data_IF_684320682911
#
_entry.id   IF_684320682911
#
_cell.length_a   1.000
_cell.length_b   1.000
_cell.length_c   1.000
_cell.angle_alpha   90.00
_cell.angle_beta   90.00
_cell.angle_gamma   90.00
#
_symmetry.space_group_name_H-M   'P 1'
#
loop_
_entity.id
_entity.type
_entity.pdbx_description
1 polymer ?
#
# COMPACT_ATOMS: atom_id res chain seq x y z
N UNK A 1 9.13 -17.52 -74.60
CA UNK A 1 10.64 -17.60 -75.33
C UNK A 1 11.08 -18.52 -73.66
N UNK A 2 11.25 -19.80 -73.87
CA UNK A 2 12.56 -21.04 -74.38
C UNK A 2 13.63 -20.66 -74.31
N UNK A 3 14.12 -20.72 -73.32
CA UNK A 3 14.36 -22.59 -73.76
C UNK A 3 14.84 -23.22 -72.47
N UNK A 4 14.88 -24.54 -72.05
CA UNK A 4 15.37 -25.86 -71.90
C UNK A 4 15.30 -26.55 -72.70
N UNK A 5 16.85 -27.37 -72.66
CA UNK A 5 17.43 -28.36 -72.97
C UNK A 5 18.49 -29.14 -71.97
N UNK A 6 18.63 -30.40 -72.73
CA UNK A 6 18.35 -31.20 -72.95
C UNK A 6 18.86 -32.71 -72.18
N UNK A 7 18.41 -33.77 -72.66
CA UNK A 7 18.38 -34.91 -71.74
C UNK A 7 19.70 -36.02 -72.34
N UNK A 8 20.07 -36.98 -72.16
CA UNK A 8 20.45 -38.55 -71.81
C UNK A 8 20.84 -39.50 -73.13
N UNK A 9 22.13 -39.64 -72.63
CA UNK A 9 22.66 -41.16 -73.09
C UNK A 9 22.56 -42.15 -74.30
N UNK A 10 23.09 -43.23 -73.52
CA UNK A 10 23.67 -44.42 -74.63
C UNK A 10 24.75 -44.59 -74.86
N UNK A 11 25.36 -45.53 -75.00
CA UNK A 11 25.01 -46.69 -74.65
C UNK A 11 26.57 -47.95 -74.57
N UNK A 12 26.98 -48.90 -73.54
CA UNK A 12 27.54 -49.84 -73.32
C UNK A 12 27.98 -50.47 -74.51
N UNK A 13 29.30 -51.58 -73.99
CA UNK A 13 29.73 -52.70 -74.51
C UNK A 13 30.82 -53.59 -73.52
N UNK A 14 30.68 -54.94 -73.83
CA UNK A 14 31.20 -56.12 -73.28
C UNK A 14 32.31 -56.55 -72.13
N UNK A 15 32.14 -56.63 -70.81
CA UNK A 15 32.01 -57.90 -70.45
C UNK A 15 33.15 -59.11 -70.81
N UNK A 16 33.95 -59.44 -69.46
CA UNK A 16 34.33 -60.64 -69.84
C UNK A 16 34.26 -61.00 -68.05
N UNK A 17 33.43 -61.85 -67.72
CA UNK A 17 33.24 -62.54 -66.03
C UNK A 17 34.68 -63.84 -66.17
N UNK A 18 35.55 -63.37 -64.69
CA UNK A 18 35.82 -64.52 -64.34
C UNK A 18 35.65 -64.60 -62.59
N UNK A 19 35.29 -65.66 -62.23
CA UNK A 19 34.63 -66.03 -61.16
C UNK A 19 35.42 -66.26 -59.99
N UNK A 20 35.83 -66.17 -58.92
CA UNK A 20 35.93 -66.76 -57.37
C UNK A 20 34.93 -66.12 -56.40
N UNK A 21 34.13 -67.42 -55.79
CA UNK A 21 33.83 -67.18 -54.48
C UNK A 21 34.60 -67.83 -53.68
N UNK A 22 34.18 -67.67 -52.09
CA UNK A 22 34.58 -66.92 -51.41
C UNK A 22 35.32 -67.32 -50.48
N UNK A 23 36.12 -66.00 -49.63
CA UNK A 23 36.99 -66.75 -48.63
C UNK A 23 36.25 -65.60 -47.34
N UNK A 24 35.88 -66.34 -46.42
CA UNK A 24 35.45 -65.49 -45.21
C UNK A 24 35.75 -64.27 -44.69
N UNK A 25 35.19 -63.16 -44.87
CA UNK A 25 35.36 -62.18 -43.77
C UNK A 25 35.31 -61.99 -42.37
N UNK A 26 36.53 -62.22 -41.44
CA UNK A 26 36.86 -61.78 -40.52
C UNK A 26 37.23 -60.47 -40.31
N UNK A 27 35.91 -59.76 -39.84
CA UNK A 27 35.78 -58.30 -39.66
C UNK A 27 37.07 -58.26 -38.39
N UNK A 28 38.18 -57.74 -38.35
CA UNK A 28 38.53 -56.69 -37.95
C UNK A 28 38.47 -55.24 -37.26
N UNK A 29 37.10 -55.35 -36.17
CA UNK A 29 37.17 -54.02 -35.98
C UNK A 29 37.96 -53.34 -35.95
N UNK A 30 38.28 -52.51 -37.11
CA UNK A 30 39.26 -51.23 -36.86
C UNK A 30 38.32 -49.93 -36.01
N UNK A 31 39.08 -50.05 -34.46
CA UNK A 31 38.67 -49.34 -33.79
C UNK A 31 38.67 -47.50 -34.77
N UNK A 32 37.90 -47.76 -34.84
CA UNK A 32 37.96 -46.05 -35.52
C UNK A 32 38.01 -44.94 -34.38
N UNK A 33 39.03 -44.66 -33.94
CA UNK A 33 39.34 -43.60 -32.95
C UNK A 33 37.98 -42.40 -33.86
N UNK A 34 36.62 -42.31 -33.59
CA UNK A 34 35.92 -41.55 -33.15
C UNK A 34 36.44 -40.25 -31.99
N UNK A 35 36.74 -38.85 -33.09
CA UNK A 35 37.27 -38.28 -31.99
C UNK A 35 35.89 -37.74 -30.98
N UNK A 36 36.22 -38.11 -30.09
CA UNK A 36 35.40 -37.44 -28.77
C UNK A 36 34.65 -36.48 -29.15
N UNK A 37 33.37 -36.43 -29.00
CA UNK A 37 32.18 -35.21 -29.61
C UNK A 37 33.06 -34.34 -28.19
N UNK A 38 33.61 -33.39 -28.82
CA UNK A 38 33.96 -31.81 -28.05
C UNK A 38 33.29 -31.93 -26.60
N UNK A 39 33.90 -32.36 -25.02
CA UNK A 39 32.67 -31.95 -24.55
C UNK A 39 32.03 -31.03 -24.32
N UNK A 40 30.96 -31.33 -24.76
CA UNK A 40 29.50 -29.99 -24.35
C UNK A 40 30.56 -29.41 -23.22
N UNK A 41 30.78 -28.36 -22.70
CA UNK A 41 30.84 -28.07 -21.47
C UNK A 41 29.97 -28.33 -20.73
N UNK A 42 29.45 -29.23 -19.89
CA UNK A 42 27.99 -29.25 -19.25
C UNK A 42 27.55 -27.80 -18.78
N UNK A 43 26.63 -27.13 -19.56
CA UNK A 43 26.62 -25.94 -19.24
C UNK A 43 25.46 -26.84 -17.98
N UNK A 44 26.10 -26.24 -16.74
CA UNK A 44 25.78 -25.19 -15.68
C UNK A 44 24.39 -24.54 -16.85
N UNK A 45 23.45 -25.11 -16.46
CA UNK A 45 21.95 -24.44 -16.31
C UNK A 45 22.84 -23.38 -15.29
N UNK A 46 23.35 -22.00 -15.95
CA UNK A 46 23.74 -21.16 -14.75
C UNK A 46 22.21 -20.73 -14.49
N UNK A 47 21.90 -21.31 -13.50
CA UNK A 47 21.01 -21.20 -12.25
C UNK A 47 20.25 -20.35 -13.12
N UNK A 48 19.10 -20.29 -13.60
CA UNK A 48 18.65 -19.36 -14.24
C UNK A 48 17.87 -18.59 -13.28
N UNK A 49 18.80 -17.31 -13.32
CA UNK A 49 19.17 -16.42 -11.73
C UNK A 49 16.98 -16.21 -11.49
N UNK A 50 17.29 -17.13 -10.57
CA UNK A 50 15.36 -17.19 -10.05
C UNK A 50 15.50 -15.58 -8.74
N UNK A 51 15.47 -14.87 -10.05
CA UNK A 51 15.08 -13.13 -9.28
C UNK A 51 13.64 -13.88 -9.44
N UNK A 52 13.16 -14.26 -8.06
CA UNK A 52 12.03 -14.41 -7.57
C UNK A 52 11.23 -13.14 -7.84
N UNK A 53 10.06 -13.06 -8.50
CA UNK A 53 9.63 -11.36 -8.92
C UNK A 53 9.26 -11.22 -7.47
N UNK A 54 9.77 -10.75 -6.60
CA UNK A 54 9.29 -9.91 -5.48
C UNK A 54 8.89 -8.24 -5.66
N UNK A 55 7.53 -8.18 -5.70
CA UNK A 55 6.81 -7.25 -5.24
C UNK A 55 6.53 -7.02 -3.80
N UNK A 56 6.42 -6.14 -3.51
CA UNK A 56 6.17 -5.28 -2.42
C UNK A 56 5.01 -4.58 -2.50
N UNK A 57 4.19 -4.15 -1.21
CA UNK A 57 3.11 -3.94 -0.94
C UNK A 57 3.55 -2.64 0.22
N UNK A 58 2.82 -1.07 0.27
CA UNK A 58 3.04 -0.46 1.56
C UNK A 58 2.07 0.64 1.72
N UNK A 59 1.40 0.72 2.60
CA UNK A 59 0.48 2.24 2.86
C UNK A 59 1.32 3.22 3.87
N UNK A 60 1.34 4.12 3.11
CA UNK A 60 1.19 5.39 3.70
C UNK A 60 0.36 5.20 5.33
N UNK A 61 0.69 6.51 5.88
CA UNK A 61 0.10 7.19 7.05
C UNK A 61 -0.26 8.35 6.96
N UNK A 62 -1.54 8.51 7.24
CA UNK A 62 -2.23 10.27 6.99
C UNK A 62 -2.40 10.62 8.66
N UNK A 63 -2.16 12.35 8.52
CA UNK A 63 -2.80 12.81 9.77
C UNK A 63 -3.14 14.59 8.94
N UNK A 64 -4.82 14.54 9.29
CA UNK A 64 -5.16 15.40 8.69
C UNK A 64 -6.10 16.21 10.03
N UNK A 65 -6.75 17.83 10.17
CA UNK A 65 -7.18 18.26 11.17
C UNK A 65 -9.06 17.55 10.63
N UNK A 66 -9.53 17.39 11.54
CA UNK A 66 -11.34 16.80 11.43
C UNK A 66 -11.84 18.30 10.50
N UNK A 67 -11.27 19.26 11.17
CA UNK A 67 -12.24 20.73 10.94
C UNK A 67 -13.57 20.70 11.35
N UNK A 68 -14.27 21.98 11.28
CA UNK A 68 -15.30 22.51 12.33
C UNK A 68 -16.79 21.56 11.89
N UNK A 69 -16.89 20.74 10.79
CA UNK A 69 -18.35 20.64 10.62
C UNK A 69 -18.21 19.61 8.72
N UNK A 70 -19.17 18.85 8.67
CA UNK A 70 -19.11 17.78 7.47
C UNK A 70 -18.28 17.18 7.34
N UNK A 71 -17.48 16.52 6.27
CA UNK A 71 -16.56 15.66 6.20
C UNK A 71 -15.20 15.92 5.59
N UNK A 72 -14.53 15.41 6.17
CA UNK A 72 -12.54 15.36 5.91
C UNK A 72 -11.99 14.70 4.88
N UNK A 73 -11.50 14.40 3.89
CA UNK A 73 -11.01 13.06 3.41
C UNK A 73 -9.61 12.67 3.91
N UNK A 74 -9.56 11.61 4.53
CA UNK A 74 -8.40 10.60 4.67
C UNK A 74 -7.86 10.37 3.47
N UNK A 75 -6.77 10.75 2.84
CA UNK A 75 -6.43 9.66 1.25
C UNK A 75 -5.07 8.98 1.98
N UNK A 76 -5.44 7.60 1.67
CA UNK A 76 -3.79 6.45 1.86
C UNK A 76 -3.60 6.84 0.38
N UNK A 77 -2.27 6.08 0.52
CA UNK A 77 -1.27 6.07 -1.02
C UNK A 77 -0.82 4.32 -0.75
N UNK A 78 -1.65 3.32 -1.45
CA UNK A 78 -1.06 1.86 -1.43
C UNK A 78 -0.20 2.08 -2.73
N UNK A 79 1.09 1.61 -2.66
CA UNK A 79 2.34 1.13 -3.08
C UNK A 79 2.41 -0.33 -3.54
N UNK A 80 2.79 -0.44 -4.61
CA UNK A 80 3.63 -2.02 -5.21
C UNK A 80 4.43 -1.33 -5.76
N UNK A 81 5.98 -2.13 -5.26
CA UNK A 81 7.07 -1.86 -5.96
C UNK A 81 7.75 -2.79 -6.35
N UNK A 82 8.70 -3.33 -7.47
CA UNK A 82 9.51 -3.83 -8.19
C UNK A 82 10.91 -3.81 -8.01
N UNK A 83 11.68 -4.86 -7.13
CA UNK A 83 13.14 -4.72 -7.52
C UNK A 83 13.74 -4.07 -8.82
N UNK A 84 13.34 -4.49 -10.18
CA UNK A 84 13.93 -4.79 -11.16
C UNK A 84 12.44 -4.60 -12.53
N UNK A 85 12.41 -4.66 -13.60
CA UNK A 85 12.27 -4.95 -14.97
C UNK A 85 11.57 -5.93 -14.90
N UNK A 86 10.33 -6.16 -14.95
CA UNK A 86 9.44 -7.50 -15.34
C UNK A 86 9.03 -8.03 -13.65
N UNK A 87 9.40 -7.15 -12.19
CA UNK A 87 8.77 -7.58 -11.21
C UNK A 87 7.60 -7.81 -10.96
N UNK A 88 6.67 -6.80 -11.77
CA UNK A 88 5.17 -6.33 -11.82
C UNK A 88 4.63 -6.66 -12.70
N UNK A 89 4.92 -7.66 -13.67
CA UNK A 89 4.23 -8.37 -14.53
C UNK A 89 3.36 -9.66 -14.54
N UNK A 90 2.64 -9.51 -13.18
CA UNK A 90 1.53 -10.38 -12.50
C UNK A 90 0.22 -8.59 -12.52
N UNK A 91 -1.17 -9.65 -12.12
CA UNK A 91 -1.92 -8.74 -11.69
C UNK A 91 -1.77 -9.39 -10.50
N UNK A 92 -2.60 -8.39 -9.47
CA UNK A 92 -2.42 -8.40 -8.26
C UNK A 92 -3.59 -8.03 -7.48
N UNK A 93 -4.14 -8.66 -6.01
CA UNK A 93 -5.91 -7.93 -5.92
C UNK A 93 -4.96 -7.63 -4.40
N UNK A 94 -5.05 -6.92 -3.83
CA UNK A 94 -5.32 -6.19 -2.44
C UNK A 94 -6.60 -5.61 -2.40
N UNK A 95 -6.92 -6.59 -0.73
CA UNK A 95 -8.03 -6.34 -0.03
C UNK A 95 -8.04 -4.95 0.94
N UNK A 96 -8.81 -4.00 1.31
CA UNK A 96 -8.40 -3.15 2.26
C UNK A 96 -10.19 -3.26 3.14
N UNK A 97 -9.70 -2.78 4.71
CA UNK A 97 -10.56 -2.70 5.72
C UNK A 97 -10.29 -1.65 6.53
N UNK A 98 -11.23 -0.87 7.08
CA UNK A 98 -10.66 -0.22 8.22
C UNK A 98 -10.97 -0.66 9.55
N UNK A 99 -10.54 -0.18 10.62
CA UNK A 99 -10.37 -0.76 12.06
C UNK A 99 -9.92 0.23 12.81
N UNK A 100 -11.42 0.45 13.97
CA UNK A 100 -11.26 1.20 14.86
C UNK A 100 -9.59 1.28 16.04
N UNK A 101 -9.30 2.63 16.21
CA UNK A 101 -8.57 2.75 17.63
C UNK A 101 -9.20 3.80 18.44
N UNK A 102 -8.81 4.87 18.69
CA UNK A 102 -9.41 5.33 19.50
C UNK A 102 -10.52 6.17 19.25
N UNK A 103 -10.49 6.26 17.54
CA UNK A 103 -11.62 6.86 16.64
C UNK A 103 -12.22 5.78 16.74
N UNK A 104 -13.70 5.46 16.41
CA UNK A 104 -14.91 4.84 16.17
C UNK A 104 -15.78 5.01 15.31
N UNK A 105 -15.94 4.30 14.51
CA UNK A 105 -17.47 4.23 13.92
C UNK A 105 -18.96 4.32 14.63
N UNK A 106 -18.73 4.34 15.71
CA UNK A 106 -19.77 4.25 17.47
C UNK A 106 -20.15 5.13 17.53
N UNK A 107 -18.74 5.96 17.08
CA UNK A 107 -18.95 7.39 18.18
C UNK A 107 -18.96 8.87 16.59
N UNK A 108 -19.38 7.91 15.98
CA UNK A 108 -19.09 8.77 14.33
C UNK A 108 -17.93 9.43 14.17
N UNK A 109 -16.51 9.19 14.78
CA UNK A 109 -15.61 9.87 13.95
C UNK A 109 -15.11 9.59 12.82
N UNK A 110 -15.28 8.55 11.82
CA UNK A 110 -14.99 8.50 10.94
C UNK A 110 -16.08 7.56 10.01
N UNK A 111 -16.40 7.31 8.85
CA UNK A 111 -17.38 6.12 7.98
C UNK A 111 -16.56 4.95 7.84
N UNK A 112 -16.93 4.12 8.08
CA UNK A 112 -16.21 2.11 8.02
C UNK A 112 -16.30 2.23 6.44
N UNK A 113 -14.75 1.47 5.96
CA UNK A 113 -14.70 1.68 4.36
C UNK A 113 -14.07 -0.26 4.20
N UNK A 114 -14.21 -0.88 3.30
CA UNK A 114 -13.81 -1.77 2.60
C UNK A 114 -13.81 -2.34 1.31
N UNK A 115 -12.72 -2.82 0.77
CA UNK A 115 -13.47 -2.97 -0.59
C UNK A 115 -11.72 -3.56 -1.45
N UNK A 116 -11.08 -3.51 -3.20
CA UNK A 116 -10.04 -4.23 -3.65
C UNK A 116 -9.62 -3.51 -4.26
N UNK A 117 -8.27 -3.20 -4.14
CA UNK A 117 -7.53 -2.54 -5.57
C UNK A 117 -6.48 -2.98 -6.23
N UNK A 118 -6.98 -3.52 -7.30
CA UNK A 118 -6.62 -4.10 -8.33
C UNK A 118 -5.27 -3.23 -8.97
N UNK A 119 -4.09 -3.83 -8.91
CA UNK A 119 -3.30 -3.81 -9.53
C UNK A 119 -2.86 -4.32 -10.53
N UNK A 120 -2.23 -3.57 -11.83
CA UNK A 120 -2.26 -4.64 -13.34
C UNK A 120 -1.27 -4.81 -13.30
N UNK A 121 -0.55 -6.10 -14.03
CA UNK A 121 0.13 -6.31 -14.72
C UNK A 121 1.49 -5.23 -15.72
N UNK A 122 2.19 -4.75 -15.61
CA UNK A 122 2.94 -4.25 -16.30
C UNK A 122 4.47 -4.13 -16.11
N UNK A 123 5.35 -5.15 -16.68
CA UNK A 123 6.92 -5.64 -16.90
C UNK A 123 7.72 -4.30 -17.15
N UNK A 124 7.25 -3.09 -17.53
CA UNK A 124 8.35 -2.06 -17.46
C UNK A 124 8.41 -1.17 -16.29
N UNK A 125 7.00 -1.30 -15.36
CA UNK A 125 7.08 -0.52 -14.12
C UNK A 125 7.61 -1.05 -13.01
N UNK A 126 8.45 -0.34 -12.12
CA UNK A 126 9.30 -0.23 -10.91
C UNK A 126 8.28 0.04 -9.94
N UNK A 127 7.42 0.68 -10.31
CA UNK A 127 6.69 1.23 -9.01
C UNK A 127 4.73 1.67 -9.74
N UNK A 128 3.77 0.95 -8.77
CA UNK A 128 2.49 1.17 -8.91
C UNK A 128 1.48 2.14 -7.91
N UNK A 129 0.73 3.02 -8.06
CA UNK A 129 0.27 3.16 -6.67
C UNK A 129 -1.58 2.86 -7.03
N UNK A 130 -1.93 3.29 -6.02
CA UNK A 130 -3.52 3.13 -5.67
C UNK A 130 -4.08 4.41 -4.25
N UNK A 131 -4.90 4.89 -4.40
CA UNK A 131 -4.90 5.65 -3.38
C UNK A 131 -6.70 4.96 -3.03
N UNK A 132 -7.09 5.29 -1.48
CA UNK A 132 -8.50 4.71 -0.91
C UNK A 132 -8.71 5.77 0.00
N UNK A 133 -9.74 6.86 -0.10
CA UNK A 133 -10.52 7.44 0.55
C UNK A 133 -11.41 7.39 1.54
N UNK A 134 -10.76 7.96 3.15
CA UNK A 134 -11.98 7.76 3.81
C UNK A 134 -12.49 9.14 4.43
N UNK A 135 -13.80 9.09 4.80
CA UNK A 135 -14.34 10.60 4.94
C UNK A 135 -13.93 10.27 6.91
N UNK A 136 -13.60 11.40 7.27
CA UNK A 136 -14.03 11.58 8.66
C UNK A 136 -14.89 13.10 9.07
N UNK A 137 -15.24 12.37 9.86
CA UNK A 137 -16.41 13.67 10.47
C UNK A 137 -15.88 14.76 11.32
N UNK A 138 -16.29 16.32 10.74
CA UNK A 138 -15.73 17.04 11.26
C UNK A 138 -17.00 17.68 12.42
N UNK A 139 -16.25 18.51 13.40
CA UNK A 139 -17.24 18.60 14.56
C UNK A 139 -16.14 20.26 15.47
N UNK A 140 -17.14 20.77 16.17
CA UNK A 140 -16.44 21.92 16.90
C UNK A 140 -15.90 21.89 18.62
N UNK A 141 -16.21 19.94 18.81
CA UNK A 141 -15.97 19.48 20.28
C UNK A 141 -14.27 19.47 20.67
N UNK A 142 -13.99 19.97 21.66
CA UNK A 142 -12.27 19.91 21.80
C UNK A 142 -12.39 18.67 22.47
N UNK A 143 -11.39 18.05 21.71
CA UNK A 143 -11.04 16.38 22.60
C UNK A 143 -9.53 16.41 22.30
N UNK A 144 -9.05 14.93 22.14
CA UNK A 144 -7.48 14.86 22.09
C UNK A 144 -7.63 14.15 20.39
N UNK A 145 -6.96 14.07 19.94
CA UNK A 145 -6.13 13.73 18.67
C UNK A 145 -6.48 11.89 18.66
N UNK A 146 -7.14 11.47 17.60
CA UNK A 146 -7.78 10.22 17.82
C UNK A 146 -7.20 9.27 16.34
N UNK A 147 -7.32 8.50 16.33
CA UNK A 147 -6.67 7.72 14.80
C UNK A 147 -7.38 6.13 15.06
N UNK A 148 -7.66 5.95 13.68
CA UNK A 148 -8.34 4.21 12.80
C UNK A 148 -6.96 4.27 11.90
N UNK A 149 -7.50 2.80 11.48
CA UNK A 149 -6.34 1.71 10.56
C UNK A 149 -7.38 1.55 9.49
N UNK A 150 -6.24 1.64 8.29
CA UNK A 150 -6.83 0.64 6.78
C UNK A 150 -6.12 -0.07 7.17
N UNK A 151 -6.26 -1.21 7.35
CA UNK A 151 -5.86 -2.71 7.02
C UNK A 151 -5.57 -3.45 5.73
N UNK A 152 -4.37 -3.73 5.02
CA UNK A 152 -4.45 -4.07 3.46
C UNK A 152 -4.36 -5.85 4.09
N UNK A 153 -4.51 -6.59 2.64
CA UNK A 153 -4.79 -8.13 2.96
C UNK A 153 -4.74 -8.40 1.46
N UNK A 154 -4.25 -9.65 1.95
CA UNK A 154 -4.19 -10.52 0.02
C UNK A 154 -4.84 -12.08 0.16
N UNK A 155 -5.11 -12.58 -0.64
CA UNK A 155 -5.50 -14.29 -0.84
C UNK A 155 -4.26 -14.90 -1.29
N UNK A 156 -3.29 -13.79 -2.06
CA UNK A 156 -2.09 -14.51 -2.63
C UNK A 156 -1.20 -14.09 -1.90
N UNK A 157 -0.50 -15.78 -1.62
CA UNK A 157 0.58 -15.95 -0.73
C UNK A 157 1.85 -15.86 -1.45
N UNK A 158 2.12 -15.20 -2.66
CA UNK A 158 3.14 -14.60 -3.20
C UNK A 158 3.59 -13.43 -3.22
N UNK A 159 2.34 -12.63 -2.29
CA UNK A 159 2.11 -11.05 -2.54
C UNK A 159 2.71 -10.89 -0.84
N UNK A 160 4.00 -10.23 -1.02
CA UNK A 160 4.81 -9.60 0.17
C UNK A 160 4.38 -8.41 0.77
N UNK A 161 4.13 -7.61 2.12
CA UNK A 161 3.91 -6.72 2.94
C UNK A 161 5.35 -6.14 3.23
N UNK A 162 5.45 -4.95 2.43
CA UNK A 162 6.37 -4.07 3.51
C UNK A 162 5.90 -3.19 5.07
N UNK A 163 4.26 -2.97 4.73
CA UNK A 163 3.79 -2.49 5.62
C UNK A 163 2.34 -2.46 5.00
N UNK A 164 1.49 -3.38 5.91
CA UNK A 164 -0.63 -3.49 5.68
C UNK A 164 -0.85 -2.84 6.72
N UNK A 165 -0.29 -1.82 7.44
CA UNK A 165 -1.78 -0.66 8.19
C UNK A 165 -1.05 0.34 8.31
N UNK A 166 -1.74 0.98 7.34
CA UNK A 166 -1.68 2.35 7.37
C UNK A 166 -2.38 3.30 8.70
N UNK A 167 -1.95 4.20 9.36
CA UNK A 167 -2.21 4.90 10.51
C UNK A 167 -3.41 6.04 9.92
N UNK A 168 -4.44 6.57 10.62
CA UNK A 168 -5.34 7.62 10.35
C UNK A 168 -5.08 8.48 11.56
N UNK A 169 -4.67 9.50 11.50
CA UNK A 169 -4.30 10.60 13.04
C UNK A 169 -5.59 11.51 12.66
N UNK A 170 -6.43 11.29 13.15
CA UNK A 170 -7.33 12.55 13.23
C UNK A 170 -7.02 13.56 14.34
N UNK A 171 -6.54 14.83 13.55
CA UNK A 171 -5.97 15.95 14.18
C UNK A 171 -7.09 16.59 14.94
N UNK A 172 -7.50 17.09 16.86
CA UNK A 172 -8.66 18.12 16.84
C UNK A 172 -8.29 19.30 16.45
N UNK A 173 -8.16 19.88 15.69
CA UNK A 173 -8.54 21.50 15.51
C UNK A 173 -9.36 22.69 16.64
N UNK A 174 -10.12 21.89 17.33
CA UNK A 174 -11.11 22.64 18.38
C UNK A 174 -9.63 23.16 19.62
N UNK A 175 -10.80 24.10 20.02
CA UNK A 175 -10.60 25.23 21.32
C UNK A 175 -11.33 25.49 21.90
N UNK A 176 -11.65 25.43 23.69
CA UNK A 176 -12.59 26.59 24.30
C UNK A 176 -12.10 27.50 24.66
N UNK A 177 -12.64 28.68 24.38
CA UNK A 177 -12.62 29.74 25.30
C UNK A 177 -13.27 30.07 26.43
N UNK A 178 -12.87 30.19 27.71
CA UNK A 178 -13.55 30.74 28.69
C UNK A 178 -14.19 32.29 29.00
N UNK A 179 -15.44 32.85 29.24
CA UNK A 179 -15.65 34.37 29.55
C UNK A 179 -16.21 34.63 30.68
N UNK A 180 -16.23 35.76 31.04
CA UNK A 180 -16.50 36.46 32.37
C UNK A 180 -17.63 37.30 31.76
N UNK A 181 -18.93 37.83 32.22
CA UNK A 181 -19.38 38.92 31.92
C UNK A 181 -19.13 39.96 33.13
N UNK A 182 -19.47 41.19 32.74
CA UNK A 182 -19.18 42.07 33.75
C UNK A 182 -20.84 42.04 34.26
N UNK A 183 -20.76 42.26 35.42
CA UNK A 183 -22.14 42.62 36.72
C UNK A 183 -21.79 43.55 37.68
N UNK A 184 -23.11 44.25 37.48
CA UNK A 184 -23.98 45.22 38.43
C UNK A 184 -24.59 45.07 39.33
N UNK A 185 -24.59 45.44 40.43
CA UNK A 185 -25.90 45.38 41.40
C UNK A 185 -26.22 46.04 42.35
N UNK A 186 -27.14 46.71 42.88
CA UNK A 186 -27.85 47.39 44.10
C UNK A 186 -27.04 46.89 45.39
N UNK A 187 -26.83 47.58 46.53
CA UNK A 187 -26.29 47.19 47.83
C UNK A 187 -27.47 45.86 48.16
N UNK A 188 -26.94 44.83 49.03
CA UNK A 188 -27.34 44.52 49.58
C UNK A 188 -28.51 43.29 48.67
N UNK A 189 -28.11 43.30 47.06
CA UNK A 189 -28.25 42.63 46.06
C UNK A 189 -27.12 41.21 46.14
N UNK A 190 -27.41 39.88 45.41
CA UNK A 190 -26.29 39.31 44.81
C UNK A 190 -25.91 39.63 43.78
N UNK A 191 -24.86 40.08 43.54
CA UNK A 191 -23.73 40.37 42.41
C UNK A 191 -23.67 38.76 41.29
N UNK A 192 -23.84 38.78 40.61
CA UNK A 192 -23.88 37.48 39.93
C UNK A 192 -22.85 37.66 38.28
N UNK A 193 -21.87 36.50 38.38
CA UNK A 193 -21.12 36.49 36.94
C UNK A 193 -21.97 35.80 36.13
N UNK A 194 -21.81 35.80 35.24
CA UNK A 194 -21.97 34.19 34.47
C UNK A 194 -21.19 34.14 33.68
N UNK A 195 -20.30 32.93 33.95
CA UNK A 195 -19.32 31.99 33.00
C UNK A 195 -19.90 31.53 32.10
N UNK A 196 -19.36 31.75 30.72
CA UNK A 196 -19.93 31.27 29.65
C UNK A 196 -18.66 30.69 28.53
N UNK A 197 -19.01 29.60 28.29
CA UNK A 197 -17.86 28.77 27.47
C UNK A 197 -18.53 29.14 25.64
N UNK A 198 -17.48 28.67 24.95
CA UNK A 198 -18.03 29.52 23.45
C UNK A 198 -18.20 28.04 22.75
N UNK A 199 -17.55 26.89 22.94
CA UNK A 199 -18.18 25.17 22.18
C UNK A 199 -18.28 24.07 23.70
N UNK A 200 -18.87 23.45 22.93
CA UNK A 200 -19.07 21.91 23.87
C UNK A 200 -17.03 21.81 23.97
N UNK A 201 -17.19 21.48 25.54
CA UNK A 201 -16.17 20.46 26.10
C UNK A 201 -16.41 19.29 25.58
N UNK A 202 -15.26 18.55 25.16
CA UNK A 202 -15.16 17.23 24.93
C UNK A 202 -14.64 16.20 26.19
N UNK A 203 -14.27 17.09 27.18
CA UNK A 203 -14.14 16.83 28.96
C UNK A 203 -14.21 17.56 30.17
N UNK A 204 -13.81 17.58 31.20
CA UNK A 204 -14.54 18.72 31.96
C UNK A 204 -13.21 19.63 32.43
N UNK A 205 -14.23 20.73 32.68
CA UNK A 205 -13.35 21.80 32.23
C UNK A 205 -13.14 22.55 34.07
N UNK A 206 -12.08 22.78 34.31
CA UNK A 206 -12.15 23.16 35.46
C UNK A 206 -11.43 24.77 35.86
N UNK A 207 -12.22 25.78 36.47
CA UNK A 207 -11.36 26.66 36.51
C UNK A 207 -11.42 27.18 38.03
N UNK A 208 -10.70 28.48 38.89
CA UNK A 208 -10.24 28.96 39.50
C UNK A 208 -11.33 30.32 39.32
N UNK A 209 -11.91 30.66 40.78
CA UNK A 209 -12.39 32.00 40.79
C UNK A 209 -11.92 32.49 42.28
N UNK A 210 -11.50 33.69 41.78
CA UNK A 210 -10.88 34.45 43.30
C UNK A 210 -11.22 36.30 42.98
N UNK A 211 -12.10 36.09 44.35
CA UNK A 211 -12.02 37.86 44.20
C UNK A 211 -10.92 38.62 44.84
N UNK A 212 -10.59 39.86 44.31
CA UNK A 212 -9.34 40.72 45.19
C UNK A 212 -10.76 42.00 44.74
N UNK A 213 -10.18 42.96 46.37
CA UNK A 213 -11.07 43.86 46.73
C UNK A 213 -10.38 44.95 45.77
N UNK A 214 -11.50 45.82 45.46
CA UNK A 214 -11.51 46.91 44.77
C UNK A 214 -11.66 48.15 45.48
N UNK A 215 -13.02 49.04 45.56
CA UNK A 215 -13.04 50.04 46.42
C UNK A 215 -14.25 49.82 47.29
N UNK A 216 -14.45 48.55 46.54
CA UNK A 216 -15.44 47.79 48.16
C UNK A 216 -14.08 47.10 49.13
N UNK A 217 -14.90 47.53 50.70
CA UNK A 217 -13.53 46.74 51.41
C UNK A 217 -14.30 45.81 52.08
N UNK A 218 -13.91 44.77 52.39
CA UNK A 218 -13.46 42.66 52.83
C UNK A 218 -14.26 42.91 54.28
N UNK A 219 -14.25 43.80 54.77
CA UNK A 219 -15.14 44.18 55.94
C UNK A 219 -16.42 44.01 55.63
N UNK A 220 -17.52 42.99 55.19
CA UNK A 220 -19.01 42.82 55.42
C UNK A 220 -19.89 42.37 53.69
N UNK A 221 -19.14 42.33 52.89
CA UNK A 221 -19.50 42.93 51.44
C UNK A 221 -19.66 41.40 50.72
N UNK A 222 -18.94 40.14 51.05
CA UNK A 222 -19.53 38.88 50.34
C UNK A 222 -19.26 37.92 50.83
N UNK A 223 -20.18 36.89 51.25
CA UNK A 223 -19.80 35.65 51.83
C UNK A 223 -19.75 34.37 50.46
N UNK A 224 -18.95 33.37 51.11
CA UNK A 224 -19.11 31.97 49.83
C UNK A 224 -20.42 31.43 49.67
#
# INVERSE_FOLDING_TARGET
MLLTNWLKSLTSRYRTVRSRRPRNQRSRARHRYQPALSPRPIAIEELEDRTLLTSMISIDDVSVAEGDSGTTDFVFTVTRTGNNAGDLNSSISIYYTTQDGTAKVADNDYLSESGTLQFTADASAQSQTMTVRIEVMGNTITEQNKNFQLVLSTDDPETNFEKMLGTATIINDDANSLSINDATAYEDGPLIFEVSLDEVAGADITFSASTVAGTAIESGSYGD
#
